data_IF_780968325358
#
_entry.id   IF_780968325358
#
_cell.length_a   1.000
_cell.length_b   1.000
_cell.length_c   1.000
_cell.angle_alpha   90.00
_cell.angle_beta   90.00
_cell.angle_gamma   90.00
#
_symmetry.space_group_name_H-M   'P 1'
#
loop_
_entity.id
_entity.type
_entity.pdbx_description
1 polymer ?
#
# COMPACT_ATOMS: atom_id res chain seq x y z
N UNK A 1 -32.20 7.41 -0.83
CA UNK A 1 -31.84 8.76 -0.81
C UNK A 1 -30.76 8.85 -1.86
N UNK A 2 -30.27 10.46 -2.08
CA UNK A 2 -29.25 10.99 -3.07
C UNK A 2 -27.85 10.60 -2.07
N UNK A 3 -26.93 10.51 -2.72
CA UNK A 3 -25.30 10.04 -2.42
C UNK A 3 -24.90 11.70 -1.36
N UNK A 4 -25.53 12.78 -1.64
CA UNK A 4 -25.16 13.92 -0.87
C UNK A 4 -26.13 13.58 0.54
N UNK A 5 -27.61 13.28 0.46
CA UNK A 5 -27.94 13.34 1.73
C UNK A 5 -27.09 11.95 2.55
N UNK A 6 -26.94 11.21 1.81
CA UNK A 6 -25.84 9.96 2.61
C UNK A 6 -24.94 10.40 3.53
N UNK A 7 -24.17 11.66 2.90
CA UNK A 7 -23.25 12.34 3.09
C UNK A 7 -23.25 13.00 4.08
N UNK A 8 -24.20 13.75 4.03
CA UNK A 8 -25.11 14.67 5.57
C UNK A 8 -25.26 13.89 7.11
N UNK A 9 -25.92 12.64 5.89
CA UNK A 9 -26.30 12.02 7.14
C UNK A 9 -24.97 10.82 8.09
N UNK A 10 -24.17 10.64 7.12
CA UNK A 10 -23.19 9.92 7.67
C UNK A 10 -22.50 10.83 9.01
N UNK A 11 -22.10 12.05 8.51
CA UNK A 11 -21.57 13.57 9.42
C UNK A 11 -22.35 13.65 10.26
N UNK A 12 -23.77 13.93 10.30
CA UNK A 12 -24.70 14.23 11.66
C UNK A 12 -24.59 12.89 12.61
N UNK A 13 -24.40 12.00 12.01
CA UNK A 13 -24.58 10.75 12.61
C UNK A 13 -22.60 10.02 13.80
N UNK A 14 -22.09 11.34 12.82
CA UNK A 14 -20.73 10.80 14.00
C UNK A 14 -19.57 10.03 13.36
N UNK A 15 -20.26 9.12 12.00
CA UNK A 15 -20.09 7.79 11.65
C UNK A 15 -18.21 8.28 11.21
N UNK A 16 -17.05 7.23 11.83
CA UNK A 16 -15.99 7.92 11.35
C UNK A 16 -15.88 7.64 9.53
N UNK A 17 -15.25 8.58 8.51
CA UNK A 17 -15.16 8.88 7.35
C UNK A 17 -14.19 8.28 6.96
N UNK A 18 -12.93 7.69 7.91
CA UNK A 18 -12.15 6.93 7.64
C UNK A 18 -12.25 5.48 7.33
N UNK A 19 -13.20 4.83 7.52
CA UNK A 19 -13.81 3.49 7.45
C UNK A 19 -14.70 3.65 5.89
N UNK A 20 -15.09 4.74 5.46
CA UNK A 20 -16.16 4.87 4.24
C UNK A 20 -15.40 5.73 3.09
N UNK A 21 -15.97 5.08 1.82
CA UNK A 21 -15.52 6.04 0.62
C UNK A 21 -16.71 6.02 -0.24
N UNK A 22 -16.88 7.47 -0.50
CA UNK A 22 -17.96 7.45 -1.36
C UNK A 22 -17.41 8.21 -2.54
N UNK A 23 -18.05 7.77 -3.82
CA UNK A 23 -17.73 8.49 -4.92
C UNK A 23 -16.30 8.06 -5.67
N UNK A 24 -15.40 8.61 -5.48
CA UNK A 24 -13.79 8.02 -6.05
C UNK A 24 -12.66 8.31 -5.24
N UNK A 25 -12.04 6.82 -4.17
CA UNK A 25 -10.46 7.26 -3.80
C UNK A 25 -10.01 6.21 -4.22
N UNK A 26 -8.65 6.46 -4.85
CA UNK A 26 -7.54 5.46 -4.61
C UNK A 26 -7.27 4.92 -4.24
N UNK A 27 -7.38 4.68 -2.67
CA UNK A 27 -7.30 4.25 -1.94
C UNK A 27 -8.89 3.39 -1.27
N UNK A 28 -9.24 2.54 -1.91
CA UNK A 28 -10.23 1.62 -1.01
C UNK A 28 -9.92 0.38 -0.32
N UNK A 29 -8.57 0.42 0.17
CA UNK A 29 -8.64 -0.51 1.45
C UNK A 29 -9.32 -0.60 2.79
N UNK A 30 -9.16 -1.53 3.51
CA UNK A 30 -10.26 -1.40 4.42
C UNK A 30 -11.38 -0.58 4.72
N UNK A 31 -11.81 -0.46 3.99
CA UNK A 31 -13.28 0.43 3.80
C UNK A 31 -14.39 0.36 2.98
N UNK A 32 -15.44 0.55 3.60
CA UNK A 32 -16.83 -0.06 2.58
C UNK A 32 -17.11 1.31 1.55
N UNK A 33 -16.98 1.38 0.43
CA UNK A 33 -16.91 1.82 -0.61
C UNK A 33 -18.20 1.78 -1.09
N UNK A 34 -18.62 2.82 -1.90
CA UNK A 34 -19.97 3.27 -2.53
C UNK A 34 -19.23 4.27 -3.98
N UNK A 35 -19.37 3.36 -5.07
CA UNK A 35 -18.49 4.07 -5.86
C UNK A 35 -19.08 4.35 -7.37
N UNK A 36 -19.39 5.17 -7.77
CA UNK A 36 -19.72 4.80 -9.43
C UNK A 36 -18.98 4.36 -10.94
N UNK A 37 -19.64 3.25 -11.28
CA UNK A 37 -19.04 2.60 -12.21
C UNK A 37 -19.11 3.36 -13.64
N UNK A 38 -17.98 3.43 -14.75
CA UNK A 38 -18.35 3.35 -16.25
C UNK A 38 -19.47 3.38 -16.78
N UNK A 39 -20.13 2.62 -16.90
CA UNK A 39 -21.64 1.73 -17.01
C UNK A 39 -22.53 2.75 -16.07
N UNK A 40 -22.60 3.54 -15.52
CA UNK A 40 -23.16 4.71 -14.87
C UNK A 40 -24.13 3.61 -13.72
N UNK A 41 -23.42 2.93 -13.52
CA UNK A 41 -24.01 1.62 -11.93
C UNK A 41 -23.38 1.98 -11.17
N UNK A 42 -23.77 1.45 -9.84
CA UNK A 42 -23.13 1.91 -8.32
C UNK A 42 -23.13 0.61 -8.03
N UNK A 43 -21.72 0.99 -7.64
CA UNK A 43 -21.19 -0.67 -7.11
C UNK A 43 -20.74 -0.02 -5.34
N UNK A 44 -21.13 -1.02 -4.48
CA UNK A 44 -20.86 -1.18 -3.15
C UNK A 44 -19.91 -2.54 -2.53
N UNK A 45 -18.58 -2.36 -2.32
CA UNK A 45 -17.74 -3.42 -1.71
C UNK A 45 -17.23 -3.01 -0.52
N UNK A 46 -16.49 -3.85 0.05
CA UNK A 46 -15.53 -3.81 1.25
C UNK A 46 -14.15 -3.96 0.33
N UNK A 47 -13.24 -3.38 0.53
CA UNK A 47 -12.11 -3.38 0.30
C UNK A 47 -10.94 -4.14 1.20
N UNK A 48 -10.53 -5.15 0.69
CA UNK A 48 -9.59 -5.77 2.13
C UNK A 48 -8.00 -6.09 1.08
N UNK A 49 -7.11 -5.70 1.08
CA UNK A 49 -5.65 -6.01 0.56
C UNK A 49 -5.66 -5.89 -0.87
N UNK A 50 -6.03 -4.79 -1.38
CA UNK A 50 -6.29 -4.39 -2.49
C UNK A 50 -7.30 -5.58 -3.54
N UNK A 51 -8.08 -6.44 -2.80
CA UNK A 51 -9.26 -7.07 -3.15
C UNK A 51 -10.48 -6.60 -3.31
N UNK A 52 -11.78 -6.40 -3.96
CA UNK A 52 -13.05 -6.21 -3.81
C UNK A 52 -13.96 -7.66 -2.86
N UNK A 53 -14.37 -7.13 -2.04
CA UNK A 53 -15.63 -8.62 -1.21
C UNK A 53 -16.59 -8.35 -1.58
N UNK A 54 -17.32 -9.01 -2.01
CA UNK A 54 -18.66 -9.27 -2.16
C UNK A 54 -19.32 -7.96 -3.15
N UNK A 55 -19.32 -7.52 -3.99
CA UNK A 55 -19.28 -6.70 -5.16
C UNK A 55 -21.18 -6.54 -5.42
N UNK A 56 -21.65 -5.67 -5.51
CA UNK A 56 -23.26 -5.31 -5.47
C UNK A 56 -23.25 -4.35 -6.23
N UNK A 57 -23.69 -4.47 -7.37
CA UNK A 57 -24.20 -3.76 -8.52
C UNK A 57 -25.92 -3.44 -8.43
N UNK A 58 -26.13 -1.66 -8.13
CA UNK A 58 -27.31 -1.21 -8.47
C UNK A 58 -27.52 -0.19 -9.74
N UNK A 59 -28.77 -0.01 -10.17
CA UNK A 59 -29.12 0.32 -11.20
C UNK A 59 -29.12 1.55 -11.16
N UNK A 60 -29.42 1.84 -9.65
CA UNK A 60 -29.93 3.70 -9.18
C UNK A 60 -29.33 3.63 -8.24
N UNK A 61 -29.39 5.47 -8.12
CA UNK A 61 -28.32 6.30 -7.05
C UNK A 61 -29.01 5.80 -5.66
N UNK A 62 -30.36 5.43 -5.71
CA UNK A 62 -31.28 5.99 -4.35
C UNK A 62 -31.26 4.41 -3.81
N UNK A 63 -31.42 3.47 -4.46
CA UNK A 63 -31.64 1.67 -3.80
C UNK A 63 -30.06 1.82 -3.18
N UNK A 64 -28.61 2.06 -3.89
CA UNK A 64 -27.70 2.36 -3.60
C UNK A 64 -26.70 2.82 -2.35
N UNK A 65 -27.69 3.96 -2.10
CA UNK A 65 -27.40 5.07 -1.06
C UNK A 65 -28.16 4.23 -0.09
N UNK A 66 -29.65 3.89 -0.15
CA UNK A 66 -29.92 2.74 0.77
C UNK A 66 -29.35 1.69 1.27
N UNK A 67 -29.16 0.67 0.37
CA UNK A 67 -28.33 -0.18 0.87
C UNK A 67 -26.77 -0.21 1.59
N UNK A 68 -26.54 0.96 1.06
CA UNK A 68 -25.20 1.17 1.86
C UNK A 68 -24.63 1.66 3.32
N UNK A 69 -25.96 2.60 3.33
CA UNK A 69 -26.26 2.84 4.76
C UNK A 69 -26.69 1.92 5.73
N UNK A 70 -27.98 0.72 5.29
CA UNK A 70 -28.02 0.00 5.81
C UNK A 70 -26.52 -1.00 6.19
N UNK A 71 -25.48 -0.89 5.38
CA UNK A 71 -24.28 -1.77 5.66
C UNK A 71 -23.30 -1.05 6.86
N UNK A 72 -23.48 0.33 6.41
CA UNK A 72 -22.73 0.91 7.83
C UNK A 72 -23.53 1.16 9.02
N UNK A 73 -24.88 1.26 9.21
CA UNK A 73 -25.37 0.45 9.85
C UNK A 73 -25.46 -0.69 10.91
N UNK A 74 -25.01 -1.51 10.25
CA UNK A 74 -25.56 -3.27 10.57
C UNK A 74 -24.02 -3.45 11.13
N UNK A 75 -22.78 -3.23 10.36
CA UNK A 75 -21.28 -3.45 9.80
C UNK A 75 -20.71 -2.44 10.86
N UNK A 76 -20.75 -1.77 10.81
CA UNK A 76 -20.11 -0.66 11.95
C UNK A 76 -20.21 -0.69 13.41
N UNK A 77 -20.20 -2.02 13.77
CA UNK A 77 -20.41 -1.72 15.34
C UNK A 77 -19.66 -0.58 16.17
N UNK A 78 -20.59 0.31 17.07
CA UNK A 78 -20.21 1.16 17.85
C UNK A 78 -18.93 0.88 18.69
N UNK A 79 -18.68 -0.51 18.50
CA UNK A 79 -17.11 -0.60 19.44
C UNK A 79 -16.19 -1.16 18.14
N UNK A 80 -15.99 -0.71 16.87
CA UNK A 80 -14.86 -0.85 15.92
C UNK A 80 -13.68 0.55 16.36
N UNK A 81 -14.63 1.53 16.79
CA UNK A 81 -14.10 2.65 17.61
C UNK A 81 -12.82 2.41 18.55
N UNK A 82 -11.70 1.88 18.38
CA UNK A 82 -10.76 2.41 19.44
C UNK A 82 -10.64 4.16 19.91
N UNK A 83 -11.90 4.66 20.46
CA UNK A 83 -11.34 5.84 21.53
C UNK A 83 -10.39 6.08 20.88
N UNK A 84 -9.47 6.72 20.33
CA UNK A 84 -8.04 7.37 20.29
C UNK A 84 -7.47 7.30 21.02
N UNK A 85 -6.52 6.38 21.50
CA UNK A 85 -5.61 6.10 22.44
C UNK A 85 -4.91 6.90 21.58
N UNK A 86 -3.88 7.99 22.36
CA UNK A 86 -2.86 8.79 22.19
C UNK A 86 -2.44 8.26 20.83
N UNK A 87 -1.69 8.95 20.21
CA UNK A 87 -0.99 9.14 19.06
C UNK A 87 0.66 8.35 19.45
N UNK A 88 0.57 7.76 20.73
CA UNK A 88 1.73 6.87 21.41
C UNK A 88 2.11 5.56 21.30
N UNK A 89 0.56 4.93 21.19
CA UNK A 89 0.96 3.37 21.32
C UNK A 89 0.08 2.30 20.51
N UNK A 90 0.79 2.46 19.38
CA UNK A 90 0.23 1.30 18.44
C UNK A 90 0.83 -0.11 19.34
N UNK A 91 -0.50 -0.88 18.93
CA UNK A 91 -0.18 -2.21 19.93
C UNK A 91 0.85 -2.79 18.82
N UNK A 92 1.53 -4.02 19.97
CA UNK A 92 2.35 -4.88 19.35
C UNK A 92 2.38 -5.51 18.19
N UNK A 93 0.91 -6.47 17.89
CA UNK A 93 0.84 -6.84 16.76
C UNK A 93 0.84 -5.74 15.64
N UNK A 94 -0.12 -4.67 15.73
CA UNK A 94 0.57 -4.14 14.32
C UNK A 94 1.57 -3.51 14.20
N UNK A 95 2.65 -2.91 15.20
CA UNK A 95 3.83 -2.78 14.88
C UNK A 95 4.78 -4.18 14.20
N UNK A 96 4.14 -4.81 14.69
CA UNK A 96 4.95 -6.20 13.70
C UNK A 96 4.39 -6.73 12.16
N UNK A 97 2.98 -6.61 12.01
CA UNK A 97 2.53 -6.83 10.71
C UNK A 97 3.11 -5.38 9.71
N UNK A 98 2.99 -4.37 10.04
CA UNK A 98 3.19 -3.01 9.40
C UNK A 98 4.96 -3.16 8.82
N UNK A 99 5.45 -3.44 10.59
CA UNK A 99 7.54 -3.78 9.77
C UNK A 99 7.39 -5.12 9.21
N UNK A 100 6.78 -6.37 9.25
CA UNK A 100 6.45 -7.46 8.04
C UNK A 100 6.82 -7.22 6.80
N UNK A 101 5.88 -6.31 6.49
CA UNK A 101 5.24 -5.72 4.91
C UNK A 101 6.27 -4.43 4.67
N UNK A 102 6.43 -3.83 6.06
CA UNK A 102 7.29 -3.11 5.48
C UNK A 102 8.86 -3.13 4.98
N UNK A 103 9.65 -4.52 5.77
CA UNK A 103 10.27 -5.19 5.57
C UNK A 103 10.32 -6.16 4.38
N UNK A 104 8.97 -7.00 4.71
CA UNK A 104 9.26 -7.47 2.97
C UNK A 104 9.21 -6.63 1.32
N UNK A 105 8.91 -5.20 1.26
CA UNK A 105 8.89 -4.24 0.24
C UNK A 105 10.23 -4.07 0.24
N UNK A 106 10.59 -4.12 1.53
CA UNK A 106 12.17 -2.64 1.62
C UNK A 106 13.11 -4.02 0.88
N UNK A 107 12.78 -5.54 1.30
CA UNK A 107 13.62 -5.68 0.53
C UNK A 107 13.77 -6.40 -0.64
N UNK A 108 12.23 -6.11 -1.25
CA UNK A 108 12.43 -6.29 -2.75
C UNK A 108 13.18 -5.13 -3.31
N UNK A 109 12.56 -3.96 -2.95
CA UNK A 109 13.51 -2.76 -3.70
C UNK A 109 15.40 -2.67 -3.13
N UNK A 110 15.62 -3.40 -1.87
CA UNK A 110 16.55 -3.64 -1.91
C UNK A 110 17.23 -4.64 -2.97
N UNK A 111 16.95 -5.54 -3.14
CA UNK A 111 17.32 -6.52 -3.80
C UNK A 111 17.50 -5.95 -5.64
N UNK A 112 16.10 -5.16 -5.60
CA UNK A 112 16.37 -4.49 -6.92
C UNK A 112 17.49 -3.57 -7.46
N UNK A 113 17.64 -2.52 -6.53
CA UNK A 113 18.77 -1.71 -6.27
C UNK A 113 20.37 -2.59 -6.55
N UNK A 114 20.57 -3.70 -5.61
CA UNK A 114 21.70 -4.29 -5.92
C UNK A 114 22.11 -5.62 -7.35
N UNK A 115 20.97 -5.52 -7.86
CA UNK A 115 20.41 -6.06 -9.23
C UNK A 115 20.96 -5.48 -10.56
N UNK A 116 20.07 -4.02 -10.44
CA UNK A 116 20.36 -2.56 -11.08
C UNK A 116 22.18 -2.07 -10.93
N UNK A 117 22.49 -2.13 -9.34
CA UNK A 117 24.04 -1.80 -9.33
C UNK A 117 24.70 -3.04 -10.38
N UNK A 118 24.99 -4.01 -9.68
CA UNK A 118 25.58 -5.21 -10.53
C UNK A 118 25.49 -5.19 -11.88
N UNK A 119 24.35 -4.79 -12.63
CA UNK A 119 24.14 -4.72 -14.47
C UNK A 119 24.95 -3.67 -14.58
N UNK A 120 24.76 -2.32 -14.22
CA UNK A 120 25.63 -1.39 -14.51
C UNK A 120 26.82 -1.42 -14.53
N UNK A 121 27.48 -2.53 -13.46
CA UNK A 121 29.03 -2.52 -13.11
C UNK A 121 29.67 -3.88 -14.47
N UNK A 122 28.73 -4.24 -14.82
CA UNK A 122 29.15 -5.45 -16.11
C UNK A 122 28.97 -4.64 -17.23
N UNK A 123 28.24 -3.66 -17.35
CA UNK A 123 27.75 -3.06 -18.47
C UNK A 123 29.47 -2.00 -18.50
N UNK A 124 29.87 -1.14 -17.75
CA UNK A 124 30.95 -0.55 -17.15
C UNK A 124 32.31 -1.22 -17.59
N UNK A 125 32.28 -2.57 -17.05
CA UNK A 125 33.19 -3.70 -17.02
C UNK A 125 33.66 -3.88 -18.79
N UNK A 126 32.15 -4.45 -19.66
CA UNK A 126 32.50 -4.88 -20.77
C UNK A 126 33.32 -3.70 -21.93
N UNK A 127 32.64 -2.32 -21.57
CA UNK A 127 32.54 -1.10 -22.19
C UNK A 127 33.79 -0.62 -22.32
N UNK A 128 34.85 -0.67 -20.60
CA UNK A 128 35.93 -0.54 -20.35
C UNK A 128 37.31 -1.44 -21.56
N UNK A 129 36.90 -2.66 -21.22
CA UNK A 129 37.45 -3.73 -21.91
C UNK A 129 37.84 -3.56 -23.75
N UNK A 130 36.39 -3.28 -24.12
CA UNK A 130 36.33 -2.65 -25.32
C UNK A 130 36.83 -1.89 -25.92
N UNK A 131 37.07 -1.05 -25.10
CA UNK A 131 38.03 0.33 -25.32
C UNK A 131 39.60 0.03 -24.88
N UNK A 132 40.17 -0.48 -24.18
CA UNK A 132 40.91 -1.34 -23.92
C UNK A 132 42.14 -0.61 -23.05
N UNK A 133 40.77 0.68 -22.51
CA UNK A 133 41.26 1.23 -21.54
C UNK A 133 40.88 0.63 -19.77
N UNK A 134 42.36 0.10 -19.35
CA UNK A 134 42.10 -0.45 -18.03
C UNK A 134 43.11 0.40 -17.02
N UNK A 135 42.30 1.44 -16.26
CA UNK A 135 42.79 2.20 -15.71
C UNK A 135 42.54 2.32 -13.94
N UNK A 136 43.09 2.83 -13.49
CA UNK A 136 42.83 2.82 -11.90
C UNK A 136 41.60 2.97 -11.49
N UNK A 137 40.83 3.61 -12.56
CA UNK A 137 39.31 4.00 -12.14
C UNK A 137 38.62 2.46 -12.53
N UNK A 138 38.98 1.84 -12.83
CA UNK A 138 38.81 0.35 -13.35
C UNK A 138 38.39 0.02 -12.30
N UNK A 139 40.16 -0.01 -11.73
CA UNK A 139 39.95 -1.06 -10.59
C UNK A 139 39.66 -0.54 -9.10
N UNK A 140 39.47 0.81 -8.79
CA UNK A 140 38.57 1.32 -7.86
C UNK A 140 36.92 1.32 -7.98
N UNK A 141 36.95 0.99 -9.08
CA UNK A 141 35.11 0.55 -9.54
C UNK A 141 34.80 -1.15 -9.43
N UNK A 142 36.13 -2.16 -9.19
CA UNK A 142 35.64 -3.49 -8.98
C UNK A 142 36.04 -3.53 -7.27
N UNK A 143 37.10 -2.57 -6.31
CA UNK A 143 37.20 -2.58 -5.16
C UNK A 143 35.24 -2.34 -4.32
N UNK A 144 35.11 -1.02 -5.49
CA UNK A 144 33.69 -0.19 -4.60
C UNK A 144 32.77 -1.53 -4.69
N UNK A 145 32.43 -2.35 -5.69
CA UNK A 145 31.43 -3.31 -6.19
C UNK A 145 31.69 -4.48 -5.18
N UNK A 146 32.89 -5.20 -4.90
CA UNK A 146 33.58 -5.76 -3.47
C UNK A 146 32.91 -5.23 -2.42
N UNK A 147 33.19 -4.18 -1.88
CA UNK A 147 33.14 -3.73 -0.45
C UNK A 147 31.25 -3.14 -0.64
N UNK A 148 30.64 -2.93 -1.57
CA UNK A 148 29.45 -2.96 -1.84
C UNK A 148 28.84 -4.03 -1.27
N UNK A 149 28.53 -5.41 -1.72
CA UNK A 149 28.13 -6.79 -2.12
C UNK A 149 28.43 -7.06 -0.45
N UNK A 150 29.78 -6.56 0.02
CA UNK A 150 30.06 -7.37 1.43
C UNK A 150 29.43 -6.73 2.77
N UNK A 151 29.50 -5.21 2.37
CA UNK A 151 28.27 -4.38 3.15
C UNK A 151 26.62 -4.77 3.55
N UNK A 152 26.20 -5.23 2.16
CA UNK A 152 25.16 -5.70 1.89
C UNK A 152 24.75 -6.78 2.58
N UNK A 153 25.88 -7.81 1.90
CA UNK A 153 25.52 -9.26 2.67
C UNK A 153 25.71 -9.34 4.51
N UNK A 154 26.50 -8.31 4.95
CA UNK A 154 26.91 -8.18 6.65
C UNK A 154 25.24 -7.22 6.78
N UNK A 155 25.05 -6.21 5.86
CA UNK A 155 23.42 -5.69 6.40
C UNK A 155 22.33 -6.76 6.40
N UNK A 156 21.73 -7.77 5.38
CA UNK A 156 20.90 -8.63 5.20
C UNK A 156 21.11 -9.42 6.40
N UNK A 157 21.92 -9.93 6.93
CA UNK A 157 22.69 -11.19 7.61
C UNK A 157 21.89 -10.53 9.32
N UNK A 158 22.25 -8.85 9.28
CA UNK A 158 22.00 -8.78 10.96
C UNK A 158 20.87 -8.28 10.85
N UNK A 159 20.06 -8.13 9.74
CA UNK A 159 18.54 -7.80 9.68
C UNK A 159 17.53 -9.04 9.55
N UNK A 160 18.06 -10.15 9.37
CA UNK A 160 17.59 -10.94 9.25
C UNK A 160 18.13 -12.01 10.81
N UNK A 161 18.85 -12.39 11.87
CA UNK A 161 19.43 -12.95 13.03
C UNK A 161 18.72 -11.97 13.92
#
# INVERSE_FOLDING_TARGET
MTILELENLIKEKHYDLRALCIGSSPNYDERFNLLIREDGKYEIFYGEHGQKSNPRVYDNEEEAADAFYEIVKRDIPRTLFPQRKDPGKLTLSERFDGAVQNRKSTDKIILGMIIFCLMIGIFFTIVMIAVQRIDIWFFCWIVWDVIFTILTFLWIRKVRA
#
